data_IF_369656741283
#
_entry.id   IF_369656741283
#
_cell.length_a   1.000
_cell.length_b   1.000
_cell.length_c   1.000
_cell.angle_alpha   90.00
_cell.angle_beta   90.00
_cell.angle_gamma   90.00
#
_symmetry.space_group_name_H-M   'P 1'
#
loop_
_entity.id
_entity.type
_entity.pdbx_description
1 polymer ?
#
# COMPACT_ATOMS: atom_id res chain seq x y z
N UNK A 1 29.55 -37.13 -28.78
CA UNK A 1 29.43 -36.04 -29.16
C UNK A 1 27.74 -35.75 -29.22
N UNK A 2 27.11 -35.13 -28.43
CA UNK A 2 25.40 -35.28 -28.25
C UNK A 2 25.07 -34.17 -29.40
N UNK A 3 24.74 -34.86 -30.59
CA UNK A 3 24.13 -34.21 -31.42
C UNK A 3 22.86 -33.30 -31.07
N UNK A 4 22.68 -31.84 -30.61
CA UNK A 4 21.05 -31.40 -30.07
C UNK A 4 20.47 -31.33 -31.41
N UNK A 5 19.01 -31.76 -31.38
CA UNK A 5 18.51 -31.83 -32.32
C UNK A 5 17.32 -30.20 -32.69
N UNK A 6 17.90 -30.29 -33.69
CA UNK A 6 17.75 -28.71 -34.90
C UNK A 6 16.42 -28.98 -34.26
N UNK A 7 15.52 -28.13 -33.24
CA UNK A 7 14.30 -27.99 -33.48
C UNK A 7 14.24 -26.73 -34.36
N UNK A 8 13.20 -27.25 -35.58
CA UNK A 8 12.39 -26.39 -36.47
C UNK A 8 11.21 -25.53 -35.81
N UNK A 9 11.59 -24.85 -35.78
CA UNK A 9 10.20 -23.62 -34.83
C UNK A 9 9.53 -24.03 -35.94
N UNK A 10 8.19 -25.06 -35.63
CA UNK A 10 6.65 -25.14 -36.45
C UNK A 10 6.14 -23.49 -36.12
N UNK A 11 5.39 -23.04 -36.91
CA UNK A 11 4.67 -21.90 -37.27
C UNK A 11 3.66 -22.12 -36.17
N UNK A 12 3.33 -23.25 -35.70
CA UNK A 12 2.09 -23.39 -34.25
C UNK A 12 3.29 -23.17 -32.99
N UNK A 13 4.76 -23.36 -33.09
CA UNK A 13 4.90 -22.93 -31.94
C UNK A 13 5.06 -21.71 -32.12
N UNK A 14 5.57 -20.84 -32.49
CA UNK A 14 6.13 -19.27 -32.82
C UNK A 14 4.39 -19.08 -32.47
N UNK A 15 3.75 -19.51 -32.57
CA UNK A 15 1.91 -19.16 -32.50
C UNK A 15 1.69 -19.38 -31.06
N UNK A 16 2.07 -20.40 -30.26
CA UNK A 16 1.66 -20.47 -29.19
C UNK A 16 2.76 -19.73 -28.08
N UNK A 17 3.89 -19.24 -28.78
CA UNK A 17 4.66 -18.72 -27.98
C UNK A 17 4.44 -17.25 -27.12
N UNK A 18 3.97 -16.33 -28.87
CA UNK A 18 3.02 -15.43 -29.35
C UNK A 18 1.95 -15.26 -28.21
N UNK A 19 1.18 -15.94 -28.21
CA UNK A 19 -0.66 -16.17 -27.13
C UNK A 19 0.05 -16.40 -26.11
N UNK A 20 0.84 -17.18 -25.39
CA UNK A 20 1.33 -16.99 -24.01
C UNK A 20 2.42 -16.00 -23.76
N UNK A 21 2.99 -14.86 -24.24
CA UNK A 21 3.34 -13.76 -24.43
C UNK A 21 2.35 -12.72 -24.13
N UNK A 22 1.48 -12.68 -25.33
CA UNK A 22 0.24 -12.05 -24.76
C UNK A 22 -0.45 -11.78 -23.73
N UNK A 23 -0.74 -12.92 -23.20
CA UNK A 23 -1.36 -13.22 -22.22
C UNK A 23 -0.93 -12.91 -20.94
N UNK A 24 0.41 -13.06 -20.78
CA UNK A 24 1.10 -12.56 -19.29
C UNK A 24 1.84 -11.27 -19.57
N UNK A 25 1.41 -10.43 -20.85
CA UNK A 25 1.61 -9.16 -21.28
C UNK A 25 0.12 -8.32 -20.51
N UNK A 26 -0.74 -9.17 -20.82
CA UNK A 26 -2.40 -8.74 -20.61
C UNK A 26 -2.22 -8.80 -18.87
N UNK A 27 -1.78 -9.91 -18.47
CA UNK A 27 -2.08 -9.83 -16.70
C UNK A 27 -0.86 -9.19 -16.04
N UNK A 28 0.53 -8.76 -16.90
CA UNK A 28 1.09 -7.45 -15.70
C UNK A 28 0.54 -6.48 -16.45
N UNK A 29 -0.27 -5.96 -17.48
CA UNK A 29 -0.81 -5.13 -17.28
C UNK A 29 -1.83 -4.61 -16.48
N UNK A 30 -2.45 -5.49 -16.22
CA UNK A 30 -3.63 -5.87 -15.34
C UNK A 30 -3.67 -5.40 -13.95
N UNK A 31 -2.08 -6.38 -13.17
CA UNK A 31 -1.93 -6.28 -12.63
C UNK A 31 -1.47 -4.97 -11.79
N UNK A 32 -0.45 -4.09 -13.18
CA UNK A 32 0.41 -2.94 -12.54
C UNK A 32 -1.14 -1.52 -12.95
N UNK A 33 -1.43 -2.03 -13.60
CA UNK A 33 -2.46 -1.41 -14.10
C UNK A 33 -3.97 -0.77 -12.70
N UNK A 34 -4.57 -1.98 -12.23
CA UNK A 34 -5.34 -2.33 -11.23
C UNK A 34 -4.97 -1.23 -10.21
N UNK A 35 -3.77 -0.85 -9.38
CA UNK A 35 -3.25 -0.62 -8.39
C UNK A 35 -3.39 1.00 -8.57
N UNK A 36 -3.37 1.73 -9.42
CA UNK A 36 -3.79 3.10 -9.84
C UNK A 36 -5.04 3.20 -9.09
N UNK A 37 -5.30 3.22 -7.95
CA UNK A 37 -5.93 3.98 -7.22
C UNK A 37 -6.23 5.69 -7.61
N UNK A 38 -7.07 6.14 -8.87
CA UNK A 38 -7.40 7.18 -8.94
C UNK A 38 -8.53 8.03 -8.38
N UNK A 39 -8.46 7.85 -7.07
CA UNK A 39 -9.25 8.73 -6.41
C UNK A 39 -8.27 9.58 -5.18
N UNK A 40 -9.30 10.05 -4.54
CA UNK A 40 -8.89 11.04 -3.40
C UNK A 40 -8.03 9.94 -2.18
N UNK A 41 -6.75 10.73 -1.90
CA UNK A 41 -5.85 9.61 -1.13
C UNK A 41 -6.57 9.45 0.61
N UNK A 42 -6.73 9.15 1.36
CA UNK A 42 -7.27 8.89 2.48
C UNK A 42 -6.57 8.15 3.34
N UNK A 43 -5.78 9.17 4.89
CA UNK A 43 -5.63 8.44 5.36
C UNK A 43 -6.61 7.80 6.81
N UNK A 44 -6.20 6.74 7.27
CA UNK A 44 -7.04 6.00 8.03
C UNK A 44 -5.91 5.44 9.54
N UNK A 45 -6.92 6.28 10.40
CA UNK A 45 -5.73 5.80 11.50
C UNK A 45 -6.65 5.07 12.50
N UNK A 46 -5.95 3.58 12.87
CA UNK A 46 -6.31 2.43 13.49
C UNK A 46 -5.90 2.27 15.04
N UNK A 47 -6.36 2.81 15.61
CA UNK A 47 -5.51 2.82 17.48
C UNK A 47 -6.34 1.21 17.84
N UNK A 48 -5.23 0.36 18.55
CA UNK A 48 -5.73 -0.63 19.47
C UNK A 48 -7.14 -1.45 18.20
N UNK A 49 -7.01 -1.93 17.03
CA UNK A 49 -7.91 -2.28 16.48
C UNK A 49 -9.06 -0.97 15.58
N UNK A 50 -9.26 -0.07 16.94
CA UNK A 50 -10.13 0.44 16.50
C UNK A 50 -9.99 1.79 15.50
N UNK A 51 -10.48 1.86 13.95
CA UNK A 51 -10.73 3.24 13.68
C UNK A 51 -10.48 4.32 14.12
N UNK A 52 -9.67 5.44 14.26
CA UNK A 52 -10.41 6.69 15.19
C UNK A 52 -10.45 7.67 14.41
N UNK A 53 -9.99 7.75 13.17
CA UNK A 53 -9.70 9.19 12.47
C UNK A 53 -9.55 8.60 10.98
N UNK A 54 -10.03 9.37 10.19
CA UNK A 54 -10.28 8.80 8.43
C UNK A 54 -10.06 10.54 8.13
N UNK A 55 -8.61 10.81 7.50
CA UNK A 55 -8.66 11.86 6.70
C UNK A 55 -8.12 12.07 5.12
N UNK A 56 -9.12 13.15 4.60
CA UNK A 56 -9.07 12.79 3.12
C UNK A 56 -7.92 13.68 2.76
N UNK A 57 -6.90 13.12 2.45
CA UNK A 57 -5.32 14.12 2.21
C UNK A 57 -5.23 15.39 1.08
N UNK A 58 -6.15 14.55 0.14
CA UNK A 58 -6.54 15.81 -1.08
C UNK A 58 -7.09 17.09 -0.82
N UNK A 59 -8.01 16.95 0.12
CA UNK A 59 -9.03 18.06 0.52
C UNK A 59 -8.42 18.91 1.73
N UNK A 60 -7.19 18.52 1.98
CA UNK A 60 -6.01 19.62 3.20
C UNK A 60 -5.70 20.53 2.43
N UNK A 61 -6.04 21.82 3.30
CA UNK A 61 -5.26 22.79 2.59
C UNK A 61 -3.53 23.24 3.04
N UNK A 62 -3.55 22.51 3.68
CA UNK A 62 -1.62 21.97 4.15
C UNK A 62 -1.52 21.23 5.48
N UNK A 63 -0.40 21.07 5.39
CA UNK A 63 0.63 19.72 6.62
C UNK A 63 -0.26 19.98 8.25
N UNK A 64 -0.92 18.52 8.24
CA UNK A 64 -1.65 18.49 9.06
C UNK A 64 -0.97 17.73 10.18
N UNK A 65 -0.36 17.97 11.41
CA UNK A 65 0.31 17.03 12.45
C UNK A 65 -0.88 16.53 12.99
N UNK A 66 -1.00 15.05 13.54
CA UNK A 66 -1.72 14.62 14.35
C UNK A 66 -0.95 13.36 15.65
N UNK A 67 -1.39 14.03 16.87
CA UNK A 67 -0.34 13.05 17.86
C UNK A 67 -1.31 11.81 18.25
N UNK A 68 -1.01 10.43 18.54
CA UNK A 68 -1.96 9.19 19.15
C UNK A 68 -0.81 8.69 19.90
N UNK A 69 -1.87 8.99 20.98
CA UNK A 69 -1.43 7.73 21.99
C UNK A 69 -2.47 6.55 22.44
N UNK A 70 -1.16 5.65 22.60
CA UNK A 70 -1.80 3.96 22.80
C UNK A 70 -0.68 3.27 23.42
N UNK A 71 -0.81 2.13 24.74
CA UNK A 71 -0.14 1.57 25.28
C UNK A 71 0.93 2.17 25.57
N UNK A 72 0.81 3.69 26.11
CA UNK A 72 1.92 4.37 27.08
C UNK A 72 3.14 4.96 25.96
N UNK A 73 2.74 4.85 24.79
CA UNK A 73 3.69 5.61 23.53
C UNK A 73 2.60 6.48 23.11
N UNK A 74 3.56 7.40 22.17
CA UNK A 74 3.10 8.35 21.99
C UNK A 74 3.70 8.76 20.35
N UNK A 75 2.76 9.04 19.62
CA UNK A 75 3.17 9.10 17.66
C UNK A 75 3.04 10.97 17.30
N UNK A 76 3.81 11.15 16.79
CA UNK A 76 3.25 12.07 16.07
C UNK A 76 3.60 11.96 14.68
N UNK A 77 2.28 12.25 13.70
CA UNK A 77 2.13 11.91 12.80
C UNK A 77 1.74 13.04 12.24
N UNK A 78 2.92 13.53 10.69
CA UNK A 78 2.87 14.38 9.54
C UNK A 78 1.75 13.98 8.38
N UNK A 79 0.78 14.96 8.00
CA UNK A 79 -0.19 14.10 6.77
C UNK A 79 0.21 15.70 5.84
N UNK A 80 0.57 15.47 4.58
CA UNK A 80 1.09 16.07 3.65
C UNK A 80 -0.28 16.59 2.47
N UNK A 81 -1.01 17.32 2.68
CA UNK A 81 -1.65 17.58 1.41
C UNK A 81 -1.39 17.00 -0.24
N UNK A 82 -1.75 16.13 -0.69
CA UNK A 82 -1.22 15.59 -1.66
C UNK A 82 -1.04 13.95 -1.81
N UNK A 83 -0.92 13.76 -0.54
CA UNK A 83 -0.71 12.13 -0.53
C UNK A 83 0.63 11.92 0.81
N UNK A 84 1.25 12.52 1.19
CA UNK A 84 2.33 12.59 2.29
C UNK A 84 1.85 12.15 3.47
N UNK A 85 2.22 11.08 3.96
CA UNK A 85 2.26 10.58 5.38
C UNK A 85 2.99 9.66 6.44
N UNK A 86 3.80 10.19 7.42
CA UNK A 86 5.05 9.83 8.24
C UNK A 86 4.72 9.67 9.28
N UNK A 87 5.50 9.13 10.25
CA UNK A 87 5.51 9.53 11.54
C UNK A 87 6.77 9.93 11.79
N UNK A 88 6.48 11.31 12.34
CA UNK A 88 8.11 12.25 12.77
C UNK A 88 9.06 12.00 14.05
N UNK A 89 7.71 11.58 14.89
CA UNK A 89 8.48 11.32 16.61
C UNK A 89 7.49 10.01 16.87
N UNK A 90 8.09 9.10 17.62
CA UNK A 90 7.50 7.74 18.54
C UNK A 90 8.48 7.78 19.10
N UNK A 91 7.52 7.38 20.41
CA UNK A 91 8.17 6.86 21.68
C UNK A 91 8.48 5.40 22.16
N UNK A 92 8.57 4.93 20.87
CA UNK A 92 8.63 3.22 20.99
C UNK A 92 10.01 2.85 20.61
N UNK A 93 10.90 2.04 21.70
CA UNK A 93 11.48 1.63 21.60
C UNK A 93 12.26 1.25 20.05
N UNK A 94 11.47 0.39 19.42
CA UNK A 94 12.24 -0.16 18.27
C UNK A 94 12.33 1.18 16.31
N UNK A 95 11.66 2.46 16.93
CA UNK A 95 11.11 2.90 15.89
C UNK A 95 11.36 3.40 14.86
N UNK A 96 10.58 1.88 14.01
CA UNK A 96 10.46 1.49 12.87
C UNK A 96 9.80 2.31 12.21
N UNK A 97 8.65 2.65 13.36
CA UNK A 97 7.06 3.45 12.43
C UNK A 97 7.82 4.60 11.85
N UNK A 98 8.48 5.39 12.59
CA UNK A 98 9.79 6.60 12.10
C UNK A 98 10.76 5.88 11.04
N UNK A 99 11.18 4.90 10.65
CA UNK A 99 12.08 4.43 10.18
C UNK A 99 11.38 3.63 8.47
N UNK A 100 10.23 3.60 8.86
CA UNK A 100 9.27 3.57 7.14
C UNK A 100 9.13 4.43 6.44
N UNK A 101 9.85 5.90 6.82
CA UNK A 101 9.39 7.18 6.25
C UNK A 101 8.41 7.32 5.59
N UNK A 102 8.63 7.92 4.61
CA UNK A 102 6.77 8.93 4.38
C UNK A 102 6.26 7.43 2.93
N UNK A 103 5.01 7.37 3.48
CA UNK A 103 4.09 6.81 2.31
C UNK A 103 3.00 7.30 1.58
N UNK A 104 3.20 7.38 0.60
CA UNK A 104 2.58 7.88 -0.84
C UNK A 104 1.73 7.36 -1.38
N UNK A 105 1.45 5.90 -1.57
CA UNK A 105 0.28 5.13 -2.28
C UNK A 105 -0.87 4.89 -0.90
N UNK A 106 -1.44 4.30 -2.08
CA UNK A 106 -2.76 3.56 -1.64
C UNK A 106 -2.95 2.05 -1.49
N UNK A 107 -2.50 1.61 -0.24
CA UNK A 107 -2.41 0.49 0.02
C UNK A 107 -0.72 0.23 0.95
N UNK A 108 -0.50 1.25 1.12
CA UNK A 108 0.85 1.38 1.96
C UNK A 108 0.20 1.95 3.67
N UNK A 109 1.00 1.30 4.57
CA UNK A 109 0.68 1.01 5.80
C UNK A 109 2.02 1.49 6.40
N UNK A 110 2.32 2.41 7.46
CA UNK A 110 2.74 2.65 8.92
C UNK A 110 2.38 1.59 10.09
N UNK A 111 2.71 0.82 10.77
CA UNK A 111 2.71 -0.06 11.76
C UNK A 111 3.07 0.13 12.95
N UNK A 112 2.60 0.70 14.15
CA UNK A 112 3.08 0.34 15.14
C UNK A 112 2.98 -0.21 15.98
N UNK A 113 3.53 -1.46 16.48
CA UNK A 113 3.10 -2.59 17.46
C UNK A 113 3.49 -2.66 18.79
N UNK A 114 4.23 -1.78 19.32
CA UNK A 114 4.40 -1.28 20.77
C UNK A 114 2.81 -0.05 21.19
N UNK A 115 2.51 0.78 20.26
CA UNK A 115 1.48 1.50 20.47
C UNK A 115 0.16 1.11 20.00
N UNK A 116 0.54 -0.09 19.49
CA UNK A 116 -1.12 -0.63 18.61
C UNK A 116 -1.75 0.30 18.06
N UNK A 117 -0.62 1.23 16.96
CA UNK A 117 -0.99 2.68 15.94
C UNK A 117 -0.95 2.03 14.45
N UNK A 118 -1.99 2.26 13.81
CA UNK A 118 -2.10 1.69 12.23
C UNK A 118 -2.29 2.64 11.44
N UNK A 119 -1.59 3.21 10.47
CA UNK A 119 -1.88 3.97 9.63
C UNK A 119 -1.68 4.03 8.40
N UNK A 120 -2.46 3.34 7.42
CA UNK A 120 -2.94 3.05 6.25
C UNK A 120 -3.08 3.76 4.99
N UNK A 121 -3.04 4.37 4.14
CA UNK A 121 -3.87 4.93 2.92
C UNK A 121 -4.66 4.11 2.21
N UNK A 122 -5.26 4.70 2.09
CA UNK A 122 -6.43 4.57 0.96
C UNK A 122 -6.72 5.37 -0.03
N UNK A 123 -6.80 4.83 -1.13
CA UNK A 123 -7.50 5.56 -2.45
C UNK A 123 -8.10 4.87 -3.36
N UNK A 124 -9.43 5.85 -4.07
CA UNK A 124 -10.31 5.28 -4.80
C UNK A 124 -11.84 5.51 -3.68
N UNK A 125 -12.83 5.32 -4.40
CA UNK A 125 -13.90 5.10 -3.77
C UNK A 125 -13.60 3.79 -2.55
N UNK A 126 -13.62 4.27 -1.42
CA UNK A 126 -13.77 3.10 -0.53
C UNK A 126 -15.09 2.05 -0.31
N UNK A 127 -13.89 0.87 -0.52
CA UNK A 127 -14.46 -0.34 -1.00
C UNK A 127 -15.02 -0.77 0.23
N UNK A 128 -16.13 -0.40 0.64
CA UNK A 128 -17.20 -0.49 1.82
C UNK A 128 -17.33 -2.41 2.06
N UNK A 129 -16.67 -2.78 1.22
CA UNK A 129 -16.30 -4.67 1.27
C UNK A 129 -15.29 -4.88 1.18
N UNK A 130 -13.87 -4.24 1.74
CA UNK A 130 -12.88 -4.92 2.74
C UNK A 130 -13.05 -6.07 3.68
N UNK A 131 -13.05 -7.32 3.24
CA UNK A 131 -13.90 -8.32 4.26
C UNK A 131 -13.00 -8.33 5.34
N UNK A 132 -13.56 -7.83 6.46
CA UNK A 132 -12.95 -8.36 7.81
C UNK A 132 -12.27 -9.13 7.81
N UNK A 133 -11.16 -9.87 7.75
CA UNK A 133 -10.36 -10.23 7.80
C UNK A 133 -10.14 -10.28 9.43
N UNK A 134 -10.57 -10.76 10.11
CA UNK A 134 -10.31 -10.81 11.49
C UNK A 134 -9.59 -12.22 11.96
N UNK A 135 -8.50 -11.88 12.00
CA UNK A 135 -7.45 -13.16 11.86
C UNK A 135 -7.69 -13.29 13.74
N UNK A 136 -8.47 -13.81 14.48
CA UNK A 136 -8.62 -13.94 16.14
C UNK A 136 -7.22 -15.10 16.08
#
# INVERSE_FOLDING_TARGET
MKSSPKLRPCLWDALVVLLVAALAAACALAVWGGHSGSGPLTAVVTVDGAEVERIELDRQAGTVERTYSSGGYTLRVSMEPGGGVRVEESGCPTQDCVHTGTITRAGQSIVCLPARVIIRLEGGTADKHAPDVVIG
#
